data_IF_920503239117
#
_entry.id   IF_920503239117
#
_cell.length_a   1.000
_cell.length_b   1.000
_cell.length_c   1.000
_cell.angle_alpha   90.00
_cell.angle_beta   90.00
_cell.angle_gamma   90.00
#
_symmetry.space_group_name_H-M   'P 1'
#
loop_
_entity.id
_entity.type
_entity.pdbx_description
1 polymer ?
2 polymer ?
3 water ?
#
# COMPACT_ATOMS: atom_id res chain seq x y z
N UNK A 2 -2.65 -20.32 17.74
CA UNK A 2 -3.39 -19.93 16.55
C UNK A 2 -3.88 -21.14 15.77
N UNK A 3 -4.99 -20.98 15.07
CA UNK A 3 -5.48 -22.05 14.21
C UNK A 3 -4.49 -22.30 13.08
N UNK A 4 -3.88 -21.22 12.59
CA UNK A 4 -2.84 -21.34 11.58
C UNK A 4 -1.60 -20.56 11.96
N UNK A 5 -0.47 -21.24 12.03
CA UNK A 5 0.77 -20.58 12.41
C UNK A 5 1.72 -20.53 11.23
N UNK A 6 1.93 -19.32 10.71
CA UNK A 6 2.79 -19.12 9.55
C UNK A 6 4.13 -18.52 9.96
N UNK A 7 5.22 -19.13 9.48
CA UNK A 7 6.58 -18.71 9.83
C UNK A 7 7.53 -18.85 8.63
N UNK A 8 8.59 -18.05 8.59
CA UNK A 8 8.92 -16.92 9.48
C UNK A 8 8.16 -15.67 9.07
N UNK A 9 8.31 -14.59 9.83
CA UNK A 9 7.64 -13.33 9.50
C UNK A 9 8.23 -12.70 8.24
N UNK A 10 9.52 -12.93 8.03
CA UNK A 10 10.21 -12.38 6.88
C UNK A 10 11.27 -13.35 6.36
N UNK A 11 11.39 -13.43 5.05
CA UNK A 11 12.36 -14.31 4.43
C UNK A 11 13.01 -13.55 3.28
N UNK A 12 14.24 -13.93 2.93
CA UNK A 12 15.00 -13.15 1.97
C UNK A 12 15.96 -14.00 1.16
N UNK A 13 16.09 -13.66 -0.12
CA UNK A 13 17.05 -14.28 -1.02
C UNK A 13 17.35 -13.33 -2.16
N UNK A 14 18.47 -13.52 -2.82
CA UNK A 14 18.79 -12.76 -4.02
C UNK A 14 18.05 -13.37 -5.21
N UNK A 15 17.98 -12.63 -6.31
CA UNK A 15 17.38 -13.14 -7.54
C UNK A 15 18.04 -14.45 -7.94
N UNK A 16 17.23 -15.46 -8.24
CA UNK A 16 17.73 -16.77 -8.59
C UNK A 16 17.76 -17.70 -7.40
N UNK A 17 17.61 -17.15 -6.20
CA UNK A 17 17.68 -17.93 -4.98
C UNK A 17 16.37 -18.62 -4.63
N UNK A 18 16.32 -19.21 -3.45
CA UNK A 18 15.13 -19.91 -3.01
C UNK A 18 14.71 -19.43 -1.62
N UNK A 19 13.40 -19.24 -1.43
CA UNK A 19 12.90 -18.97 -0.09
C UNK A 19 11.88 -20.03 0.30
N UNK A 20 11.78 -20.27 1.59
CA UNK A 20 10.87 -21.30 2.11
C UNK A 20 9.96 -20.72 3.18
N UNK A 21 8.65 -20.93 3.03
CA UNK A 21 7.66 -20.42 3.97
C UNK A 21 6.84 -21.59 4.51
N UNK A 22 6.60 -21.59 5.82
CA UNK A 22 5.92 -22.70 6.47
C UNK A 22 4.58 -22.32 7.07
N UNK A 23 3.65 -23.27 7.08
CA UNK A 23 2.35 -23.10 7.75
C UNK A 23 1.94 -24.36 8.47
N UNK A 24 1.58 -24.22 9.75
CA UNK A 24 1.10 -25.34 10.54
C UNK A 24 -0.30 -25.05 11.06
N UNK A 25 -1.24 -25.96 10.78
CA UNK A 25 -2.60 -25.81 11.29
C UNK A 25 -2.76 -26.56 12.60
N UNK A 26 -3.70 -26.09 13.44
CA UNK A 26 -3.89 -26.68 14.76
C UNK A 26 -4.47 -28.10 14.68
N UNK A 27 -5.25 -28.35 13.64
CA UNK A 27 -5.70 -29.71 13.33
C UNK A 27 -5.64 -29.88 11.83
N UNK A 28 -5.70 -31.12 11.35
CA UNK A 28 -5.55 -31.38 9.92
C UNK A 28 -6.59 -30.63 9.07
N UNK A 29 -6.14 -30.08 7.95
CA UNK A 29 -7.06 -29.38 7.05
C UNK A 29 -7.96 -30.40 6.37
N UNK A 30 -9.08 -29.91 5.81
CA UNK A 30 -10.06 -30.78 5.17
C UNK A 30 -9.43 -31.58 4.03
N UNK A 31 -9.82 -32.85 3.90
CA UNK A 31 -9.27 -33.76 2.88
C UNK A 31 -7.75 -33.90 2.99
N UNK A 32 -7.19 -33.47 4.11
CA UNK A 32 -5.75 -33.43 4.36
C UNK A 32 -4.95 -32.48 3.48
N UNK A 33 -5.60 -31.77 2.57
CA UNK A 33 -4.86 -30.88 1.69
C UNK A 33 -5.58 -29.58 1.31
N UNK A 34 -6.65 -29.23 2.02
CA UNK A 34 -7.34 -27.97 1.73
C UNK A 34 -6.56 -26.81 2.33
N UNK A 35 -5.47 -26.46 1.65
CA UNK A 35 -4.53 -25.43 2.06
C UNK A 35 -4.12 -24.67 0.82
N UNK A 36 -4.21 -23.34 0.86
CA UNK A 36 -3.84 -22.53 -0.30
C UNK A 36 -2.74 -21.54 0.04
N UNK A 37 -2.08 -21.03 -0.99
CA UNK A 37 -1.09 -19.96 -0.81
C UNK A 37 -1.42 -18.75 -1.68
N UNK A 38 -1.22 -17.56 -1.11
CA UNK A 38 -1.47 -16.28 -1.79
C UNK A 38 -0.23 -15.39 -1.85
N UNK A 39 -0.16 -14.58 -2.89
CA UNK A 39 0.81 -13.49 -3.01
C UNK A 39 0.06 -12.16 -3.03
N UNK A 40 0.48 -11.20 -2.21
CA UNK A 40 -0.18 -9.89 -2.23
C UNK A 40 0.79 -8.72 -2.34
N UNK A 41 0.50 -7.83 -3.29
CA UNK A 41 1.26 -6.60 -3.45
C UNK A 41 0.43 -5.40 -3.00
N UNK A 42 1.08 -4.26 -2.71
CA UNK A 42 0.35 -3.07 -2.23
C UNK A 42 -0.79 -2.61 -3.14
N UNK A 43 -1.91 -2.26 -2.55
CA UNK A 43 -3.04 -1.71 -3.28
C UNK A 43 -3.79 -2.74 -4.09
N UNK A 44 -3.47 -4.01 -3.89
CA UNK A 44 -4.07 -5.10 -4.65
C UNK A 44 -4.71 -6.16 -3.76
N UNK A 45 -5.71 -6.87 -4.28
CA UNK A 45 -6.16 -8.06 -3.56
C UNK A 45 -5.11 -9.14 -3.63
N UNK A 46 -5.12 -10.09 -2.70
CA UNK A 46 -4.16 -11.19 -2.81
C UNK A 46 -4.44 -12.06 -4.04
N UNK A 47 -3.39 -12.64 -4.61
CA UNK A 47 -3.51 -13.50 -5.78
C UNK A 47 -3.27 -14.95 -5.40
N UNK A 48 -4.20 -15.83 -5.74
CA UNK A 48 -4.05 -17.25 -5.44
C UNK A 48 -2.91 -17.85 -6.26
N UNK A 49 -1.98 -18.50 -5.58
CA UNK A 49 -0.84 -19.17 -6.22
C UNK A 49 -1.10 -20.67 -6.35
N UNK A 50 -1.59 -21.24 -5.27
CA UNK A 50 -1.67 -22.68 -5.09
C UNK A 50 -2.91 -23.00 -4.28
N UNK A 51 -3.61 -24.07 -4.65
CA UNK A 51 -4.67 -24.61 -3.80
C UNK A 51 -4.46 -26.11 -3.70
N UNK A 52 -5.22 -26.75 -2.81
CA UNK A 52 -5.11 -28.19 -2.63
C UNK A 52 -3.67 -28.60 -2.34
N UNK A 53 -2.99 -27.74 -1.58
CA UNK A 53 -1.62 -27.92 -1.09
C UNK A 53 -0.54 -27.76 -2.16
N UNK A 54 -0.78 -28.32 -3.35
CA UNK A 54 0.28 -28.36 -4.35
C UNK A 54 -0.18 -27.96 -5.76
N UNK A 55 -1.47 -27.71 -5.94
CA UNK A 55 -2.00 -27.48 -7.28
C UNK A 55 -1.89 -26.02 -7.71
N UNK A 56 -1.10 -25.77 -8.75
CA UNK A 56 -0.89 -24.41 -9.25
C UNK A 56 -2.19 -23.81 -9.79
N UNK A 57 -2.47 -22.57 -9.40
CA UNK A 57 -3.58 -21.84 -9.99
C UNK A 57 -3.21 -21.43 -11.40
N UNK A 58 -4.21 -21.04 -12.18
CA UNK A 58 -3.97 -20.67 -13.57
C UNK A 58 -3.01 -19.49 -13.69
N UNK A 59 -2.04 -19.61 -14.58
CA UNK A 59 -1.10 -18.53 -14.85
C UNK A 59 0.07 -18.45 -13.90
N UNK A 60 0.13 -19.36 -12.93
CA UNK A 60 1.19 -19.35 -11.92
C UNK A 60 2.35 -20.27 -12.32
N UNK A 61 3.57 -19.71 -12.39
CA UNK A 61 4.77 -20.46 -12.78
C UNK A 61 5.10 -21.64 -11.86
N UNK A 62 5.71 -22.68 -12.41
CA UNK A 62 5.99 -23.89 -11.66
C UNK A 62 7.05 -23.72 -10.57
N UNK A 63 7.75 -22.58 -10.57
CA UNK A 63 8.76 -22.31 -9.56
C UNK A 63 8.13 -22.04 -8.19
N UNK A 64 6.82 -21.80 -8.18
CA UNK A 64 6.07 -21.78 -6.93
C UNK A 64 5.64 -23.20 -6.61
N UNK A 65 6.20 -23.77 -5.54
CA UNK A 65 5.95 -25.17 -5.22
C UNK A 65 5.31 -25.33 -3.85
N UNK A 66 4.08 -25.85 -3.83
CA UNK A 66 3.43 -26.18 -2.57
C UNK A 66 3.62 -27.64 -2.22
N UNK A 67 3.89 -27.93 -0.95
CA UNK A 67 4.05 -29.30 -0.49
C UNK A 67 3.51 -29.49 0.93
N UNK A 68 3.40 -30.74 1.36
CA UNK A 68 2.94 -31.05 2.70
C UNK A 68 1.55 -31.65 2.73
N UNK A 69 1.09 -32.01 3.92
CA UNK A 69 -0.20 -32.64 4.11
C UNK A 69 -0.59 -32.61 5.58
N UNK A 70 -1.85 -32.87 5.88
CA UNK A 70 -2.32 -32.92 7.24
C UNK A 70 -2.29 -31.57 7.93
N UNK A 71 -1.25 -31.33 8.73
CA UNK A 71 -1.12 -30.06 9.46
C UNK A 71 0.11 -29.25 9.07
N UNK A 72 0.96 -29.81 8.20
CA UNK A 72 2.25 -29.19 7.94
C UNK A 72 2.45 -28.91 6.47
N UNK A 73 2.59 -27.63 6.12
CA UNK A 73 2.68 -27.24 4.73
C UNK A 73 3.81 -26.27 4.46
N UNK A 74 4.28 -26.28 3.22
CA UNK A 74 5.45 -25.52 2.82
C UNK A 74 5.22 -24.88 1.47
N UNK A 75 5.59 -23.60 1.34
CA UNK A 75 5.69 -22.96 0.04
C UNK A 75 7.16 -22.74 -0.27
N UNK A 76 7.63 -23.34 -1.36
CA UNK A 76 9.00 -23.11 -1.79
C UNK A 76 8.99 -22.27 -3.05
N UNK A 77 9.61 -21.10 -3.00
CA UNK A 77 9.72 -20.27 -4.19
C UNK A 77 11.14 -20.36 -4.74
N UNK A 78 11.30 -21.08 -5.85
CA UNK A 78 12.59 -21.23 -6.50
C UNK A 78 12.78 -20.14 -7.55
N UNK A 79 14.02 -20.01 -8.03
CA UNK A 79 14.36 -19.04 -9.08
C UNK A 79 13.77 -17.68 -8.79
N UNK A 80 14.01 -17.18 -7.58
CA UNK A 80 13.38 -15.94 -7.13
C UNK A 80 13.55 -14.81 -8.13
N UNK A 81 12.48 -14.06 -8.34
CA UNK A 81 12.50 -12.91 -9.25
C UNK A 81 12.32 -11.62 -8.48
N UNK A 82 12.77 -10.51 -9.04
CA UNK A 82 12.56 -9.21 -8.43
C UNK A 82 11.07 -8.98 -8.15
N UNK A 83 10.20 -9.43 -9.06
CA UNK A 83 8.77 -9.18 -8.88
C UNK A 83 8.14 -10.11 -7.85
N UNK A 84 8.95 -10.93 -7.17
CA UNK A 84 8.44 -11.77 -6.10
C UNK A 84 8.37 -11.00 -4.77
N UNK A 85 8.91 -9.79 -4.75
CA UNK A 85 8.82 -8.93 -3.57
C UNK A 85 7.36 -8.67 -3.25
N UNK A 86 6.91 -9.19 -2.12
CA UNK A 86 5.49 -9.20 -1.77
C UNK A 86 5.30 -9.83 -0.40
N UNK A 87 4.06 -9.85 0.07
CA UNK A 87 3.71 -10.55 1.30
C UNK A 87 2.86 -11.77 0.94
N UNK A 88 3.19 -12.91 1.55
CA UNK A 88 2.56 -14.18 1.19
C UNK A 88 1.76 -14.75 2.35
N UNK A 89 0.61 -15.34 2.04
CA UNK A 89 -0.28 -15.90 3.05
C UNK A 89 -0.67 -17.33 2.73
N UNK A 90 -0.72 -18.18 3.73
CA UNK A 90 -1.42 -19.44 3.56
C UNK A 90 -2.86 -19.27 4.06
N UNK A 91 -3.75 -20.13 3.58
CA UNK A 91 -5.13 -20.16 4.03
C UNK A 91 -5.57 -21.61 4.16
N UNK A 92 -6.28 -21.91 5.24
CA UNK A 92 -6.69 -23.28 5.47
C UNK A 92 -8.18 -23.44 5.70
N UNK A 93 -8.67 -24.63 5.37
CA UNK A 93 -10.01 -25.08 5.70
C UNK A 93 -9.84 -26.20 6.72
N UNK A 94 -10.14 -25.94 7.98
CA UNK A 94 -9.84 -26.90 9.05
C UNK A 94 -11.05 -27.75 9.43
N UNK A 95 -12.04 -27.80 8.53
CA UNK A 95 -13.36 -28.40 8.76
C UNK A 95 -14.12 -27.58 9.80
N UNK A 96 -15.38 -27.94 10.04
CA UNK A 96 -16.22 -27.24 11.01
C UNK A 96 -16.36 -25.76 10.65
N UNK A 97 -16.26 -25.46 9.36
CA UNK A 97 -16.37 -24.09 8.85
C UNK A 97 -15.31 -23.16 9.43
N UNK A 98 -14.19 -23.73 9.85
CA UNK A 98 -13.05 -22.93 10.28
C UNK A 98 -12.19 -22.55 9.08
N UNK A 99 -12.42 -21.36 8.53
CA UNK A 99 -11.60 -20.86 7.43
C UNK A 99 -10.72 -19.74 7.96
N UNK A 100 -9.41 -19.87 7.73
CA UNK A 100 -8.47 -18.99 8.41
C UNK A 100 -7.20 -18.74 7.59
N UNK A 101 -6.61 -17.56 7.78
CA UNK A 101 -5.35 -17.20 7.14
C UNK A 101 -4.19 -17.30 8.11
N UNK A 102 -3.01 -17.65 7.59
CA UNK A 102 -1.78 -17.48 8.35
C UNK A 102 -1.49 -16.00 8.49
N UNK A 103 -0.57 -15.65 9.38
CA UNK A 103 -0.29 -14.26 9.67
C UNK A 103 0.50 -13.51 8.61
N UNK A 104 1.01 -14.23 7.62
CA UNK A 104 1.73 -13.62 6.52
C UNK A 104 3.24 -13.62 6.66
N UNK A 105 3.91 -13.63 5.52
CA UNK A 105 5.36 -13.61 5.44
C UNK A 105 5.82 -12.62 4.37
N UNK A 106 6.64 -11.66 4.77
CA UNK A 106 7.22 -10.73 3.82
C UNK A 106 8.41 -11.37 3.11
N UNK A 107 8.46 -11.27 1.79
CA UNK A 107 9.63 -11.70 1.04
C UNK A 107 10.41 -10.49 0.56
N UNK A 108 11.67 -10.39 1.01
CA UNK A 108 12.58 -9.32 0.61
C UNK A 108 13.57 -9.86 -0.42
N UNK A 109 13.65 -9.20 -1.56
CA UNK A 109 14.62 -9.59 -2.57
C UNK A 109 15.95 -8.93 -2.28
N UNK A 110 16.99 -9.75 -2.08
CA UNK A 110 18.32 -9.25 -1.77
C UNK A 110 18.96 -8.70 -3.02
N UNK A 111 19.81 -7.71 -2.83
CA UNK A 111 20.22 -6.83 -3.89
C UNK A 111 21.53 -6.19 -3.47
N UNK A 112 22.32 -5.69 -4.41
CA UNK A 112 23.55 -4.99 -4.04
C UNK A 112 23.20 -3.72 -3.24
N UNK A 113 24.00 -3.41 -2.21
CA UNK A 113 23.78 -2.20 -1.44
C UNK A 113 23.87 -0.99 -2.38
N UNK A 114 22.91 -0.08 -2.26
CA UNK A 114 22.90 1.11 -3.09
C UNK A 114 22.50 2.34 -2.30
N UNK A 115 23.32 3.39 -2.35
CA UNK A 115 23.04 4.62 -1.63
C UNK A 115 21.88 5.38 -2.26
N UNK A 116 21.13 6.14 -1.47
CA UNK A 116 20.05 6.94 -2.03
C UNK A 116 20.55 8.17 -2.78
N UNK A 117 19.82 8.59 -3.81
CA UNK A 117 19.98 9.91 -4.38
C UNK A 117 19.04 10.84 -3.60
N UNK A 118 19.57 11.97 -3.13
CA UNK A 118 18.84 12.82 -2.20
C UNK A 118 18.45 14.16 -2.84
N UNK A 119 17.21 14.58 -2.60
CA UNK A 119 16.67 15.83 -3.13
C UNK A 119 15.91 16.55 -2.02
N UNK A 120 16.07 17.87 -1.93
CA UNK A 120 15.29 18.66 -0.97
C UNK A 120 14.41 19.67 -1.72
N UNK A 121 13.19 19.87 -1.22
CA UNK A 121 12.22 20.76 -1.84
C UNK A 121 11.71 21.80 -0.86
N UNK A 122 11.76 23.09 -1.25
CA UNK A 122 11.18 24.14 -0.40
C UNK A 122 9.66 24.12 -0.49
N UNK A 123 8.98 24.75 0.47
CA UNK A 123 7.53 24.95 0.36
C UNK A 123 7.18 25.83 -0.83
N UNK A 124 6.03 25.57 -1.44
CA UNK A 124 5.54 26.39 -2.54
C UNK A 124 4.99 27.72 -2.00
N UNK A 125 5.02 28.74 -2.86
CA UNK A 125 4.43 30.02 -2.48
C UNK A 125 2.94 29.88 -2.22
N UNK A 126 2.29 29.02 -3.02
CA UNK A 126 0.86 28.74 -2.83
C UNK A 126 0.55 28.28 -1.41
N UNK A 127 1.29 27.28 -0.94
CA UNK A 127 1.05 26.75 0.39
C UNK A 127 1.34 27.79 1.46
N UNK A 128 2.44 28.53 1.29
CA UNK A 128 2.82 29.54 2.28
C UNK A 128 1.73 30.59 2.50
N UNK A 129 0.98 30.92 1.44
CA UNK A 129 -0.12 31.87 1.56
C UNK A 129 -1.17 31.39 2.56
N UNK A 130 -1.28 30.07 2.71
CA UNK A 130 -2.29 29.49 3.59
C UNK A 130 -1.78 29.34 5.04
N UNK A 131 -0.53 29.72 5.28
CA UNK A 131 -0.01 29.79 6.64
C UNK A 131 0.84 28.63 7.11
N UNK A 132 1.01 27.62 6.26
CA UNK A 132 1.80 26.43 6.60
C UNK A 132 2.93 26.22 5.59
N UNK A 133 4.05 25.68 6.06
CA UNK A 133 5.17 25.37 5.18
C UNK A 133 5.58 23.90 5.29
N UNK A 134 5.45 23.16 4.20
CA UNK A 134 5.97 21.80 4.14
C UNK A 134 7.30 21.76 3.41
N UNK A 135 8.32 21.22 4.06
CA UNK A 135 9.62 21.04 3.44
C UNK A 135 9.83 19.55 3.25
N UNK A 136 10.18 19.12 2.04
CA UNK A 136 10.23 17.70 1.73
C UNK A 136 11.62 17.24 1.30
N UNK A 137 12.04 16.12 1.87
CA UNK A 137 13.31 15.49 1.49
C UNK A 137 13.05 14.12 0.91
N UNK A 138 13.56 13.88 -0.29
CA UNK A 138 13.36 12.61 -0.99
C UNK A 138 14.64 11.79 -0.97
N UNK A 139 14.54 10.54 -0.54
CA UNK A 139 15.64 9.59 -0.63
C UNK A 139 15.25 8.57 -1.68
N UNK A 140 15.93 8.58 -2.82
CA UNK A 140 15.44 7.80 -3.95
C UNK A 140 16.28 6.57 -4.30
N UNK A 141 15.59 5.45 -4.48
CA UNK A 141 16.18 4.23 -5.03
C UNK A 141 17.39 3.72 -4.26
N UNK A 142 17.18 3.29 -3.03
CA UNK A 142 18.27 2.80 -2.20
C UNK A 142 18.01 1.37 -1.70
N UNK A 143 19.06 0.72 -1.20
CA UNK A 143 18.92 -0.60 -0.60
C UNK A 143 20.09 -0.81 0.35
N UNK A 144 19.84 -1.35 1.56
CA UNK A 144 18.58 -1.87 2.11
C UNK A 144 17.63 -0.81 2.65
N UNK A 145 16.54 -1.25 3.27
CA UNK A 145 15.43 -0.37 3.62
C UNK A 145 15.75 0.71 4.65
N UNK A 146 16.58 0.38 5.64
CA UNK A 146 16.81 1.32 6.73
C UNK A 146 17.59 2.56 6.30
N UNK A 147 17.05 3.72 6.66
CA UNK A 147 17.70 4.99 6.38
C UNK A 147 17.31 5.98 7.46
N UNK A 148 18.18 6.93 7.74
CA UNK A 148 17.91 7.93 8.76
C UNK A 148 17.95 9.33 8.14
N UNK A 149 16.91 10.12 8.41
CA UNK A 149 16.85 11.50 7.97
C UNK A 149 16.88 12.42 9.19
N UNK A 150 17.77 13.40 9.16
CA UNK A 150 17.80 14.42 10.20
C UNK A 150 17.57 15.80 9.58
N UNK A 151 16.59 16.53 10.10
CA UNK A 151 16.29 17.87 9.62
C UNK A 151 17.04 18.90 10.43
N UNK A 152 17.62 19.89 9.76
CA UNK A 152 18.23 21.01 10.46
C UNK A 152 17.76 22.34 9.89
N UNK A 153 17.46 23.27 10.77
CA UNK A 153 17.01 24.60 10.38
C UNK A 153 17.91 25.61 11.07
N UNK A 154 18.71 26.33 10.28
CA UNK A 154 19.81 27.15 10.80
C UNK A 154 20.61 26.36 11.85
N UNK A 155 20.90 25.11 11.49
CA UNK A 155 21.66 24.15 12.29
C UNK A 155 21.02 23.73 13.63
N UNK A 156 19.75 24.08 13.82
CA UNK A 156 18.99 23.51 14.93
C UNK A 156 18.36 22.19 14.49
N UNK A 157 18.68 21.11 15.18
CA UNK A 157 18.09 19.81 14.86
C UNK A 157 16.58 19.86 15.10
N UNK A 158 15.81 19.40 14.12
CA UNK A 158 14.36 19.37 14.24
C UNK A 158 13.85 18.00 14.67
N UNK A 159 13.00 17.97 15.70
CA UNK A 159 12.50 16.71 16.22
C UNK A 159 11.01 16.82 16.51
N UNK A 160 10.24 15.79 16.16
CA UNK A 160 8.81 15.78 16.42
C UNK A 160 7.93 16.53 15.44
N UNK A 161 8.53 17.16 14.44
CA UNK A 161 7.75 17.89 13.45
C UNK A 161 7.99 17.38 12.02
N UNK A 162 8.34 16.10 11.91
CA UNK A 162 8.47 15.47 10.60
C UNK A 162 7.74 14.14 10.58
N UNK A 163 7.33 13.72 9.38
CA UNK A 163 6.77 12.40 9.18
C UNK A 163 7.35 11.79 7.93
N UNK A 164 7.56 10.48 7.92
CA UNK A 164 8.08 9.88 6.71
C UNK A 164 7.25 8.72 6.22
N UNK A 165 7.48 8.38 4.95
CA UNK A 165 6.77 7.31 4.28
C UNK A 165 7.76 6.59 3.38
N UNK A 166 7.62 5.26 3.26
CA UNK A 166 8.56 4.47 2.46
C UNK A 166 7.77 3.63 1.47
N UNK A 167 8.28 3.53 0.24
CA UNK A 167 7.62 2.73 -0.76
C UNK A 167 7.88 1.24 -0.56
N UNK A 168 7.05 0.42 -1.19
CA UNK A 168 7.30 -1.01 -1.31
C UNK A 168 8.61 -1.22 -2.04
N UNK A 169 9.19 -2.41 -1.92
CA UNK A 169 10.37 -2.74 -2.70
C UNK A 169 10.00 -2.75 -4.18
N UNK A 170 10.79 -2.07 -5.01
CA UNK A 170 10.47 -1.96 -6.44
C UNK A 170 10.50 -3.32 -7.13
N UNK A 171 9.49 -3.59 -7.94
CA UNK A 171 9.33 -4.91 -8.55
C UNK A 171 10.39 -5.20 -9.60
N UNK A 172 11.08 -4.17 -10.07
CA UNK A 172 12.11 -4.32 -11.10
C UNK A 172 13.54 -4.19 -10.57
N UNK A 173 13.83 -3.12 -9.83
CA UNK A 173 15.22 -2.91 -9.39
C UNK A 173 15.45 -3.20 -7.91
N UNK A 174 14.40 -3.62 -7.21
CA UNK A 174 14.47 -4.06 -5.81
C UNK A 174 14.95 -2.98 -4.84
N UNK A 175 14.77 -1.71 -5.20
CA UNK A 175 15.11 -0.62 -4.29
C UNK A 175 13.90 -0.09 -3.51
N UNK A 176 14.20 0.73 -2.51
CA UNK A 176 13.18 1.49 -1.78
C UNK A 176 13.38 2.98 -2.04
N UNK A 177 12.31 3.74 -1.85
CA UNK A 177 12.43 5.20 -1.77
C UNK A 177 11.71 5.68 -0.52
N UNK A 178 12.12 6.83 -0.01
CA UNK A 178 11.58 7.36 1.22
C UNK A 178 11.39 8.86 1.09
N UNK A 179 10.28 9.36 1.61
CA UNK A 179 10.05 10.80 1.68
C UNK A 179 9.92 11.21 3.13
N UNK A 180 10.52 12.34 3.49
CA UNK A 180 10.35 12.91 4.82
C UNK A 180 9.80 14.32 4.68
N UNK A 181 8.77 14.65 5.45
CA UNK A 181 8.17 15.97 5.37
C UNK A 181 8.27 16.70 6.69
N UNK A 182 8.93 17.85 6.66
CA UNK A 182 9.05 18.73 7.81
C UNK A 182 7.96 19.80 7.73
N UNK A 183 7.20 19.96 8.82
CA UNK A 183 6.11 20.93 8.83
C UNK A 183 6.39 22.07 9.81
N UNK A 184 6.38 23.29 9.28
CA UNK A 184 6.53 24.52 10.07
C UNK A 184 5.39 25.48 9.74
N UNK A 185 5.16 26.46 10.62
CA UNK A 185 4.26 27.55 10.29
C UNK A 185 4.96 28.46 9.29
N UNK A 186 4.18 29.24 8.55
CA UNK A 186 4.76 30.25 7.65
C UNK A 186 5.67 31.20 8.43
N UNK A 187 5.21 31.64 9.60
CA UNK A 187 5.98 32.57 10.42
C UNK A 187 7.33 31.99 10.82
N UNK A 188 7.35 30.74 11.27
CA UNK A 188 8.60 30.10 11.65
C UNK A 188 9.50 29.91 10.44
N UNK A 189 8.93 29.46 9.33
CA UNK A 189 9.69 29.27 8.10
C UNK A 189 10.43 30.54 7.65
N UNK A 190 9.73 31.66 7.70
CA UNK A 190 10.28 32.91 7.18
C UNK A 190 11.25 33.58 8.15
N UNK A 191 11.42 33.01 9.32
CA UNK A 191 12.37 33.52 10.30
C UNK A 191 13.76 32.86 10.17
N UNK A 192 13.88 31.89 9.26
CA UNK A 192 15.12 31.14 9.14
C UNK A 192 15.62 31.04 7.70
N UNK A 193 16.91 30.73 7.55
CA UNK A 193 17.57 30.76 6.24
C UNK A 193 17.92 29.38 5.69
N UNK A 194 18.71 28.63 6.43
CA UNK A 194 19.27 27.38 5.91
C UNK A 194 18.42 26.17 6.28
N UNK A 195 17.91 25.48 5.25
CA UNK A 195 17.12 24.27 5.48
C UNK A 195 17.88 23.07 4.96
N UNK A 196 18.17 22.12 5.83
CA UNK A 196 19.04 21.01 5.47
C UNK A 196 18.47 19.65 5.84
N UNK A 197 18.62 18.72 4.90
CA UNK A 197 18.22 17.32 5.09
C UNK A 197 19.50 16.48 5.12
N UNK A 198 19.75 15.83 6.26
CA UNK A 198 20.95 15.02 6.41
C UNK A 198 20.61 13.53 6.44
N UNK A 199 21.23 12.77 5.54
CA UNK A 199 20.85 11.39 5.29
C UNK A 199 21.96 10.40 5.66
N UNK A 200 21.59 9.38 6.44
CA UNK A 200 22.51 8.31 6.81
C UNK A 200 21.98 6.99 6.27
N UNK A 201 22.86 6.21 5.65
CA UNK A 201 22.48 4.94 5.01
C UNK A 201 23.71 4.05 4.85
N UNK A 202 23.51 2.73 4.87
CA UNK A 202 24.63 1.78 4.80
C UNK A 202 25.47 1.94 3.55
N UNK A 203 24.87 2.47 2.48
CA UNK A 203 25.56 2.64 1.22
C UNK A 203 26.37 3.92 1.16
N UNK A 204 26.31 4.70 2.23
CA UNK A 204 27.03 5.97 2.32
C UNK A 204 28.16 5.90 3.35
N UNK A 205 29.37 6.24 2.95
CA UNK A 205 30.52 6.22 3.84
C UNK A 205 30.39 7.30 4.91
N UNK A 206 29.74 8.39 4.55
CA UNK A 206 29.47 9.50 5.46
C UNK A 206 28.12 10.11 5.11
N UNK A 207 27.48 10.79 6.08
CA UNK A 207 26.15 11.36 5.80
C UNK A 207 26.14 12.30 4.60
N UNK A 208 25.03 12.31 3.87
CA UNK A 208 24.86 13.22 2.75
C UNK A 208 23.89 14.31 3.17
N UNK A 209 24.26 15.56 2.92
CA UNK A 209 23.39 16.69 3.22
C UNK A 209 22.99 17.44 1.97
N UNK A 210 21.68 17.61 1.77
CA UNK A 210 21.18 18.50 0.74
C UNK A 210 20.49 19.68 1.43
N UNK A 211 20.65 20.86 0.89
CA UNK A 211 20.11 22.04 1.54
C UNK A 211 19.66 23.09 0.55
N UNK A 212 18.92 24.08 1.07
CA UNK A 212 18.63 25.29 0.32
C UNK A 212 18.58 26.46 1.29
N UNK A 213 18.81 27.65 0.77
CA UNK A 213 18.62 28.89 1.52
C UNK A 213 17.31 29.54 1.09
N UNK A 214 16.44 29.81 2.06
CA UNK A 214 15.12 30.36 1.77
C UNK A 214 15.19 31.59 0.90
N UNK A 215 14.47 31.57 -0.22
CA UNK A 215 14.43 32.71 -1.12
C UNK A 215 15.40 32.60 -2.28
N UNK A 216 16.59 32.07 -2.02
CA UNK A 216 17.61 31.95 -3.05
C UNK A 216 17.16 31.07 -4.21
N UNK A 217 17.71 31.33 -5.39
CA UNK A 217 17.32 30.64 -6.61
C UNK A 217 17.57 29.13 -6.53
N UNK B 2 -13.09 -13.66 -15.82
CA UNK B 2 -13.75 -13.79 -14.53
C UNK B 2 -13.35 -12.64 -13.60
N UNK B 3 -14.35 -11.94 -13.07
CA UNK B 3 -14.10 -10.73 -12.31
C UNK B 3 -15.19 -10.44 -11.29
N UNK B 4 -14.78 -9.97 -10.11
CA UNK B 4 -15.71 -9.49 -9.10
C UNK B 4 -15.55 -7.98 -8.90
N UNK B 5 -16.66 -7.25 -8.95
CA UNK B 5 -16.62 -5.81 -8.78
C UNK B 5 -17.29 -5.39 -7.49
N UNK B 6 -16.54 -4.80 -6.56
CA UNK B 6 -17.08 -4.35 -5.29
C UNK B 6 -17.58 -2.92 -5.35
N UNK B 7 -18.51 -2.59 -4.45
CA UNK B 7 -19.06 -1.24 -4.35
C UNK B 7 -19.72 -1.06 -2.98
N UNK B 8 -19.96 0.20 -2.61
CA UNK B 8 -20.72 0.49 -1.40
C UNK B 8 -19.91 0.90 -0.18
N UNK B 9 -18.59 0.99 -0.34
CA UNK B 9 -17.72 1.35 0.77
C UNK B 9 -17.75 2.82 1.13
N UNK B 10 -16.67 3.29 1.74
CA UNK B 10 -16.52 4.70 2.07
C UNK B 10 -16.57 5.01 3.55
N UNK B 11 -16.87 6.26 3.85
CA UNK B 11 -16.88 6.76 5.22
C UNK B 11 -18.17 6.37 5.92
N UNK B 12 -18.07 5.96 7.19
CA UNK B 12 -19.25 5.70 8.00
C UNK B 12 -19.09 6.14 9.45
N UNK B 13 -20.10 6.83 9.97
CA UNK B 13 -20.12 7.26 11.36
C UNK B 13 -20.12 6.05 12.29
N UNK B 14 -19.32 6.09 13.37
CA UNK B 14 -19.30 5.02 14.37
C UNK B 14 -20.70 4.67 14.88
N UNK B 15 -20.98 3.37 14.97
CA UNK B 15 -22.28 2.91 15.43
C UNK B 15 -23.30 2.90 14.31
N UNK B 16 -22.92 3.42 13.16
CA UNK B 16 -23.81 3.46 12.01
C UNK B 16 -24.00 2.10 11.35
N UNK B 17 -24.22 2.09 10.04
CA UNK B 17 -24.34 0.86 9.29
C UNK B 17 -23.97 1.08 7.83
N UNK B 18 -23.15 0.20 7.31
CA UNK B 18 -22.74 0.26 5.91
C UNK B 18 -22.98 -1.08 5.26
N UNK B 19 -23.19 -1.09 3.95
CA UNK B 19 -23.33 -2.33 3.21
C UNK B 19 -22.44 -2.33 1.98
N UNK B 20 -21.72 -3.44 1.79
CA UNK B 20 -20.88 -3.62 0.62
C UNK B 20 -21.53 -4.63 -0.32
N UNK B 21 -21.34 -4.44 -1.62
CA UNK B 21 -21.94 -5.32 -2.61
C UNK B 21 -20.91 -5.74 -3.64
N UNK B 22 -20.99 -6.99 -4.07
CA UNK B 22 -20.16 -7.49 -5.16
C UNK B 22 -21.02 -8.08 -6.27
N UNK B 23 -20.66 -7.80 -7.51
CA UNK B 23 -21.29 -8.43 -8.67
C UNK B 23 -20.21 -9.18 -9.46
N UNK B 24 -20.61 -10.03 -10.39
CA UNK B 24 -19.66 -10.85 -11.12
C UNK B 24 -19.69 -10.62 -12.62
N UNK B 25 -18.53 -10.75 -13.25
CA UNK B 25 -18.40 -10.70 -14.70
C UNK B 25 -17.63 -11.92 -15.17
N UNK B 26 -18.14 -12.60 -16.20
CA UNK B 26 -17.42 -13.71 -16.79
C UNK B 26 -17.71 -15.04 -16.13
N UNK B 27 -18.54 -15.02 -15.09
CA UNK B 27 -19.03 -16.26 -14.49
C UNK B 27 -20.35 -16.01 -13.78
N UNK B 28 -21.00 -17.08 -13.37
CA UNK B 28 -22.34 -17.01 -12.77
C UNK B 28 -22.25 -17.09 -11.25
N UNK B 29 -22.49 -15.97 -10.58
CA UNK B 29 -22.14 -15.85 -9.16
C UNK B 29 -22.96 -16.78 -8.27
N UNK B 30 -24.17 -17.11 -8.70
CA UNK B 30 -25.06 -17.96 -7.89
C UNK B 30 -24.60 -19.42 -7.84
N UNK B 31 -23.61 -19.77 -8.65
CA UNK B 31 -23.09 -21.14 -8.67
C UNK B 31 -22.03 -21.39 -7.60
N UNK B 32 -21.66 -20.35 -6.87
CA UNK B 32 -20.53 -20.42 -5.94
C UNK B 32 -20.83 -19.97 -4.52
N UNK B 33 -20.11 -20.57 -3.56
CA UNK B 33 -19.91 -19.94 -2.26
C UNK B 33 -19.28 -18.57 -2.49
N UNK B 34 -19.59 -17.62 -1.62
CA UNK B 34 -18.89 -16.33 -1.64
C UNK B 34 -18.44 -15.96 -0.23
N UNK B 35 -17.18 -15.58 -0.10
CA UNK B 35 -16.63 -15.15 1.19
C UNK B 35 -16.43 -13.64 1.25
N UNK B 36 -16.35 -13.12 2.47
CA UNK B 36 -15.88 -11.76 2.68
C UNK B 36 -14.63 -11.81 3.56
N UNK B 37 -13.63 -11.01 3.19
CA UNK B 37 -12.35 -11.00 3.88
C UNK B 37 -11.98 -9.54 4.12
N UNK B 38 -11.41 -9.24 5.29
CA UNK B 38 -11.00 -7.87 5.52
C UNK B 38 -9.53 -7.78 5.87
N UNK B 39 -8.99 -6.57 5.74
CA UNK B 39 -7.58 -6.33 6.00
C UNK B 39 -7.43 -4.91 6.55
N UNK B 40 -7.20 -4.82 7.85
CA UNK B 40 -6.96 -3.54 8.50
C UNK B 40 -5.65 -2.94 7.98
N UNK B 41 -5.52 -1.61 8.00
CA UNK B 41 -4.31 -0.96 7.48
C UNK B 41 -3.04 -1.53 8.10
N UNK B 42 -2.14 -2.03 7.25
CA UNK B 42 -0.88 -2.57 7.70
C UNK B 42 -0.94 -3.96 8.31
N UNK B 43 -2.10 -4.59 8.24
CA UNK B 43 -2.30 -5.89 8.89
C UNK B 43 -2.55 -7.01 7.87
N UNK B 44 -2.76 -8.21 8.40
CA UNK B 44 -2.99 -9.39 7.57
C UNK B 44 -4.44 -9.60 7.15
N UNK B 45 -4.65 -10.64 6.34
CA UNK B 45 -5.98 -10.99 5.87
C UNK B 45 -6.78 -11.68 6.97
N UNK B 46 -8.06 -11.35 7.07
CA UNK B 46 -8.95 -11.97 8.05
C UNK B 46 -10.28 -12.38 7.43
N UNK B 47 -10.58 -13.67 7.50
CA UNK B 47 -11.84 -14.19 6.97
C UNK B 47 -13.01 -13.82 7.88
N UNK B 48 -14.03 -13.20 7.31
CA UNK B 48 -15.21 -12.78 8.07
C UNK B 48 -16.27 -13.88 8.08
N UNK B 49 -16.57 -14.41 6.90
CA UNK B 49 -17.59 -15.44 6.77
C UNK B 49 -17.84 -15.78 5.30
N UNK B 50 -18.75 -16.71 5.04
CA UNK B 50 -19.16 -16.95 3.66
C UNK B 50 -20.64 -17.34 3.58
N UNK B 51 -21.14 -17.52 2.36
CA UNK B 51 -22.53 -17.92 2.17
C UNK B 51 -22.63 -18.93 1.03
N UNK B 52 -23.39 -20.00 1.24
CA UNK B 52 -23.49 -21.05 0.22
C UNK B 52 -24.50 -20.66 -0.85
N UNK B 53 -24.68 -21.52 -1.84
CA UNK B 53 -25.55 -21.21 -2.96
C UNK B 53 -27.02 -21.15 -2.57
N UNK B 54 -27.34 -21.73 -1.41
CA UNK B 54 -28.71 -21.74 -0.92
C UNK B 54 -29.04 -20.50 -0.11
N UNK B 55 -28.03 -19.74 0.26
CA UNK B 55 -28.24 -18.53 1.03
C UNK B 55 -27.93 -18.68 2.50
N UNK B 56 -27.39 -19.84 2.88
CA UNK B 56 -27.00 -20.11 4.26
C UNK B 56 -25.59 -19.59 4.53
N UNK B 57 -25.45 -18.76 5.56
CA UNK B 57 -24.17 -18.12 5.85
C UNK B 57 -23.51 -18.68 7.11
N UNK B 58 -22.18 -18.68 7.10
CA UNK B 58 -21.38 -19.06 8.27
C UNK B 58 -20.36 -17.96 8.53
N UNK B 59 -20.01 -17.76 9.79
CA UNK B 59 -19.13 -16.66 10.17
C UNK B 59 -17.98 -17.11 11.07
N UNK B 60 -16.88 -16.36 11.05
CA UNK B 60 -15.85 -16.52 12.05
C UNK B 60 -16.43 -16.16 13.42
N UNK B 61 -15.95 -16.81 14.50
CA UNK B 61 -16.50 -16.57 15.84
C UNK B 61 -16.52 -15.09 16.23
N UNK B 62 -15.45 -14.37 15.93
CA UNK B 62 -15.37 -12.95 16.29
C UNK B 62 -16.35 -12.10 15.48
N UNK B 63 -16.76 -12.59 14.32
CA UNK B 63 -17.56 -11.79 13.40
C UNK B 63 -19.06 -11.91 13.61
N UNK B 64 -19.48 -12.92 14.38
CA UNK B 64 -20.90 -13.19 14.58
C UNK B 64 -21.63 -12.01 15.24
N UNK B 65 -22.79 -11.67 14.67
CA UNK B 65 -23.63 -10.63 15.23
C UNK B 65 -23.28 -9.24 14.75
N UNK B 66 -22.08 -9.08 14.20
CA UNK B 66 -21.61 -7.78 13.75
C UNK B 66 -21.60 -7.68 12.23
N UNK B 67 -21.68 -8.83 11.57
CA UNK B 67 -21.69 -8.88 10.12
C UNK B 67 -22.84 -9.76 9.62
N UNK B 68 -23.45 -9.34 8.51
CA UNK B 68 -24.50 -10.13 7.89
C UNK B 68 -24.21 -10.29 6.39
N UNK B 69 -24.07 -11.54 5.95
CA UNK B 69 -23.82 -11.82 4.55
C UNK B 69 -25.11 -12.34 3.90
N UNK B 70 -25.45 -11.77 2.74
CA UNK B 70 -26.64 -12.18 2.01
C UNK B 70 -26.32 -12.24 0.53
N UNK B 71 -27.28 -12.71 -0.27
CA UNK B 71 -27.07 -12.80 -1.71
C UNK B 71 -28.39 -12.77 -2.49
N UNK B 72 -28.31 -12.28 -3.72
CA UNK B 72 -29.40 -12.39 -4.66
C UNK B 72 -28.87 -13.21 -5.84
N UNK B 73 -29.65 -13.31 -6.92
CA UNK B 73 -29.22 -14.10 -8.07
C UNK B 73 -27.99 -13.50 -8.75
N UNK B 74 -27.74 -12.21 -8.51
CA UNK B 74 -26.67 -11.51 -9.22
C UNK B 74 -25.67 -10.83 -8.29
N UNK B 75 -25.99 -10.77 -7.00
CA UNK B 75 -25.14 -10.04 -6.06
C UNK B 75 -24.84 -10.85 -4.81
N UNK B 76 -23.80 -10.44 -4.09
CA UNK B 76 -23.59 -10.87 -2.72
C UNK B 76 -23.28 -9.62 -1.91
N UNK B 77 -23.76 -9.55 -0.68
CA UNK B 77 -23.63 -8.33 0.11
C UNK B 77 -23.14 -8.59 1.53
N UNK B 78 -22.48 -7.60 2.10
CA UNK B 78 -22.03 -7.65 3.48
C UNK B 78 -22.50 -6.41 4.21
N UNK B 79 -23.32 -6.60 5.23
CA UNK B 79 -23.75 -5.50 6.07
C UNK B 79 -22.92 -5.45 7.33
N UNK B 80 -22.41 -4.28 7.65
CA UNK B 80 -21.62 -4.09 8.86
C UNK B 80 -22.46 -3.42 9.92
N UNK B 81 -22.68 -4.12 11.04
CA UNK B 81 -23.52 -3.59 12.12
C UNK B 81 -22.66 -2.92 13.19
N UNK B 82 -23.14 -1.78 13.65
CA UNK B 82 -22.48 -0.97 14.70
C UNK B 82 -20.95 -0.95 14.62
N UNK B 83 -20.39 -0.38 13.55
CA UNK B 83 -18.94 -0.30 13.37
C UNK B 83 -18.25 0.55 14.43
N UNK B 84 -17.06 0.13 14.84
CA UNK B 84 -16.18 0.98 15.61
C UNK B 84 -14.98 1.30 14.74
N UNK B 85 -14.05 2.07 15.27
CA UNK B 85 -12.84 2.42 14.53
C UNK B 85 -11.97 1.20 14.26
N UNK B 86 -12.27 0.11 14.96
CA UNK B 86 -11.52 -1.14 14.80
C UNK B 86 -11.96 -1.87 13.54
N UNK B 87 -13.06 -1.43 12.95
CA UNK B 87 -13.60 -2.04 11.75
C UNK B 87 -13.14 -1.30 10.49
N UNK B 88 -12.38 -0.23 10.67
CA UNK B 88 -11.75 0.45 9.54
C UNK B 88 -10.79 -0.52 8.87
N UNK B 89 -11.05 -0.79 7.59
CA UNK B 89 -10.29 -1.79 6.86
C UNK B 89 -10.67 -1.80 5.39
N UNK B 90 -9.86 -2.48 4.58
CA UNK B 90 -10.24 -2.80 3.23
C UNK B 90 -10.99 -4.13 3.26
N UNK B 91 -12.16 -4.15 2.63
CA UNK B 91 -12.99 -5.34 2.58
C UNK B 91 -12.99 -5.92 1.18
N UNK B 92 -12.80 -7.24 1.09
CA UNK B 92 -12.80 -7.94 -0.19
C UNK B 92 -13.95 -8.93 -0.26
N UNK B 93 -14.57 -9.06 -1.43
CA UNK B 93 -15.38 -10.23 -1.69
C UNK B 93 -14.51 -11.24 -2.43
N UNK B 94 -14.58 -12.49 -2.02
CA UNK B 94 -13.74 -13.52 -2.62
C UNK B 94 -14.59 -14.76 -2.93
N UNK B 95 -14.45 -15.28 -4.14
CA UNK B 95 -15.20 -16.46 -4.54
C UNK B 95 -14.78 -17.66 -3.70
N UNK B 96 -15.74 -18.54 -3.42
CA UNK B 96 -15.49 -19.76 -2.66
C UNK B 96 -15.13 -19.49 -1.21
N UNK B 97 -14.14 -20.23 -0.74
CA UNK B 97 -13.52 -20.01 0.57
C UNK B 97 -12.02 -19.90 0.33
N UNK B 98 -11.31 -19.19 1.22
CA UNK B 98 -9.90 -18.85 0.95
C UNK B 98 -8.99 -20.05 0.63
N UNK B 99 -9.21 -21.21 1.23
CA UNK B 99 -8.35 -22.36 0.95
C UNK B 99 -8.71 -23.06 -0.36
N UNK B 100 -9.88 -22.75 -0.91
CA UNK B 100 -10.41 -23.51 -2.05
C UNK B 100 -9.86 -23.04 -3.40
N UNK B 101 -9.79 -23.96 -4.37
CA UNK B 101 -9.32 -23.63 -5.70
C UNK B 101 -10.16 -22.59 -6.43
N UNK B 102 -11.40 -22.42 -5.99
CA UNK B 102 -12.28 -21.43 -6.63
C UNK B 102 -12.05 -20.02 -6.10
N UNK B 103 -11.10 -19.85 -5.18
CA UNK B 103 -10.82 -18.54 -4.63
C UNK B 103 -9.77 -17.79 -5.45
N UNK B 104 -9.69 -18.13 -6.74
CA UNK B 104 -8.77 -17.43 -7.63
C UNK B 104 -9.35 -16.12 -8.15
N UNK B 105 -10.58 -15.83 -7.75
CA UNK B 105 -11.24 -14.58 -8.14
C UNK B 105 -11.62 -13.76 -6.90
N UNK B 106 -11.05 -12.58 -6.80
CA UNK B 106 -11.28 -11.66 -5.68
C UNK B 106 -11.70 -10.31 -6.24
N UNK B 107 -12.54 -9.60 -5.50
CA UNK B 107 -12.85 -8.21 -5.83
C UNK B 107 -11.63 -7.35 -5.56
N UNK B 108 -11.63 -6.12 -6.10
CA UNK B 108 -10.49 -5.23 -5.96
C UNK B 108 -10.29 -4.76 -4.51
N UNK B 109 -11.35 -4.80 -3.73
CA UNK B 109 -11.28 -4.33 -2.35
C UNK B 109 -11.73 -2.88 -2.23
N UNK B 110 -12.53 -2.60 -1.21
CA UNK B 110 -12.99 -1.24 -0.97
C UNK B 110 -12.73 -0.85 0.48
N UNK B 111 -12.25 0.37 0.67
CA UNK B 111 -11.92 0.83 2.02
C UNK B 111 -13.14 1.33 2.78
N UNK B 112 -13.34 0.80 3.97
CA UNK B 112 -14.36 1.33 4.86
C UNK B 112 -13.65 2.09 5.97
N UNK B 113 -13.94 3.38 6.08
CA UNK B 113 -13.36 4.19 7.14
C UNK B 113 -14.43 4.55 8.16
N UNK B 114 -14.27 4.08 9.39
CA UNK B 114 -15.23 4.37 10.43
C UNK B 114 -14.80 5.62 11.21
N UNK B 115 -15.47 6.72 10.94
CA UNK B 115 -15.11 8.01 11.52
C UNK B 115 -16.26 8.99 11.47
N UNK B 116 -16.31 9.88 12.45
CA UNK B 116 -17.32 10.94 12.48
C UNK B 116 -16.90 12.16 11.68
N UNK B 117 -15.65 12.17 11.22
CA UNK B 117 -15.09 13.33 10.54
C UNK B 117 -15.67 13.54 9.15
N UNK B 118 -15.58 14.77 8.65
CA UNK B 118 -16.13 15.12 7.34
C UNK B 118 -15.17 14.81 6.20
N UNK B 119 -15.74 14.55 5.02
CA UNK B 119 -14.94 14.40 3.82
C UNK B 119 -14.28 15.73 3.48
N UNK B 120 -13.02 15.67 3.05
CA UNK B 120 -12.29 16.86 2.67
C UNK B 120 -11.33 16.57 1.52
N UNK B 121 -11.43 17.36 0.45
CA UNK B 121 -10.56 17.21 -0.69
C UNK B 121 -9.19 17.83 -0.46
N UNK B 122 -8.17 17.38 -1.21
CA UNK B 122 -6.80 17.80 -0.98
C UNK B 122 -6.44 19.13 -1.62
N UNK B 123 -5.38 19.75 -1.09
CA UNK B 123 -4.67 20.79 -1.82
C UNK B 123 -3.46 20.14 -2.45
N UNK B 124 -3.09 20.57 -3.64
CA UNK B 124 -1.98 19.95 -4.36
C UNK B 124 -0.91 20.99 -4.63
N UNK B 125 0.29 20.75 -4.10
CA UNK B 125 1.37 21.72 -4.19
C UNK B 125 2.54 21.15 -4.98
N UNK B 126 3.28 22.02 -5.69
CA UNK B 126 4.42 21.51 -6.44
C UNK B 126 5.62 21.21 -5.57
N UNK B 127 6.33 20.12 -5.88
CA UNK B 127 7.67 19.90 -5.40
C UNK B 127 8.56 20.24 -6.58
N UNK B 128 9.07 21.46 -6.62
CA UNK B 128 9.72 21.99 -7.82
C UNK B 128 11.19 21.60 -7.94
N UNK B 129 11.63 21.26 -9.16
CA UNK B 129 13.03 20.87 -9.41
C UNK B 129 13.97 22.06 -9.26
N UNK B 130 15.24 21.80 -8.97
CA UNK B 130 16.18 22.92 -8.75
C UNK B 130 17.66 22.55 -8.81
N UNK B 131 18.45 23.24 -8.00
CA UNK B 131 19.86 22.94 -7.84
C UNK B 131 20.04 21.97 -6.67
N UNK B 132 19.11 22.04 -5.73
CA UNK B 132 19.09 21.18 -4.55
C UNK B 132 18.30 19.91 -4.85
N UNK B 133 17.93 19.78 -6.12
CA UNK B 133 17.10 18.67 -6.59
C UNK B 133 17.58 18.15 -7.96
N UNK B 134 18.89 17.98 -8.11
CA UNK B 134 19.46 17.42 -9.35
C UNK B 134 20.85 16.84 -9.13
N UNK B 135 21.08 15.65 -9.67
CA UNK B 135 22.35 14.96 -9.48
C UNK B 135 22.73 14.09 -10.68
N UNK B 136 23.85 14.41 -11.34
CA UNK B 136 24.39 13.60 -12.41
C UNK B 136 23.71 13.81 -13.76
N UNK B 137 22.83 14.80 -13.82
CA UNK B 137 22.07 15.09 -15.03
C UNK B 137 20.61 14.75 -14.85
N UNK B 138 20.28 14.20 -13.69
CA UNK B 138 18.91 13.79 -13.37
C UNK B 138 18.34 14.66 -12.27
N UNK B 139 17.12 15.15 -12.48
CA UNK B 139 16.44 15.98 -11.49
C UNK B 139 15.25 15.24 -10.88
N UNK B 140 14.75 15.70 -9.75
CA UNK B 140 13.51 15.16 -9.23
C UNK B 140 12.48 16.26 -9.06
N UNK B 141 11.22 15.90 -9.30
CA UNK B 141 10.12 16.81 -9.05
C UNK B 141 8.93 16.02 -8.56
N UNK B 142 7.87 16.70 -8.15
CA UNK B 142 6.71 15.97 -7.68
C UNK B 142 5.54 16.82 -7.27
N UNK B 143 4.59 16.18 -6.63
CA UNK B 143 3.41 16.84 -6.09
C UNK B 143 3.17 16.44 -4.64
N UNK B 144 2.88 17.43 -3.81
CA UNK B 144 2.49 17.19 -2.44
C UNK B 144 0.96 17.29 -2.34
N UNK B 145 0.33 16.17 -1.99
CA UNK B 145 -1.12 16.08 -1.94
C UNK B 145 -1.56 16.15 -0.50
N UNK B 146 -1.99 17.33 -0.06
CA UNK B 146 -2.09 17.58 1.37
C UNK B 146 -3.51 17.77 1.90
N UNK B 147 -3.75 17.22 3.10
CA UNK B 147 -4.92 17.54 3.91
C UNK B 147 -6.23 17.04 3.30
N UNK B 148 -6.31 15.74 3.04
CA UNK B 148 -7.55 15.15 2.55
C UNK B 148 -8.07 14.07 3.50
N UNK B 149 -9.34 13.71 3.34
CA UNK B 149 -9.96 12.70 4.17
C UNK B 149 -11.27 12.29 3.55
N UNK B 150 -11.56 10.97 3.52
CA UNK B 150 -10.67 9.89 3.94
C UNK B 150 -9.76 9.45 2.82
N UNK B 151 -9.05 8.35 3.02
CA UNK B 151 -8.35 7.69 1.93
C UNK B 151 -9.40 7.12 0.98
N UNK B 152 -9.03 6.84 -0.28
CA UNK B 152 -7.71 7.01 -0.90
C UNK B 152 -7.63 8.16 -1.92
N UNK B 153 -6.41 8.52 -2.30
CA UNK B 153 -6.19 9.33 -3.48
C UNK B 153 -5.36 8.54 -4.47
N UNK B 154 -5.54 8.83 -5.75
CA UNK B 154 -4.68 8.26 -6.77
C UNK B 154 -3.93 9.38 -7.46
N UNK B 155 -2.73 9.07 -7.92
CA UNK B 155 -1.92 10.03 -8.64
C UNK B 155 -1.37 9.41 -9.91
N UNK B 156 -1.54 10.10 -11.04
CA UNK B 156 -0.85 9.73 -12.26
C UNK B 156 -0.02 10.93 -12.73
N UNK B 157 0.89 10.68 -13.66
CA UNK B 157 1.66 11.75 -14.28
C UNK B 157 1.42 11.80 -15.79
N UNK B 158 1.19 13.01 -16.29
CA UNK B 158 0.90 13.24 -17.70
C UNK B 158 -0.17 12.30 -18.24
N UNK B 159 -1.23 12.15 -17.45
CA UNK B 159 -2.40 11.33 -17.80
C UNK B 159 -2.02 9.87 -18.05
N UNK B 160 -1.02 9.39 -17.32
CA UNK B 160 -0.61 7.99 -17.42
C UNK B 160 0.50 7.73 -18.43
N UNK B 161 0.87 8.77 -19.19
CA UNK B 161 1.92 8.62 -20.20
C UNK B 161 3.29 8.50 -19.55
N UNK B 162 3.43 9.04 -18.35
CA UNK B 162 4.70 9.02 -17.63
C UNK B 162 4.61 8.07 -16.43
N UNK B 163 5.30 6.93 -16.51
CA UNK B 163 5.29 5.94 -15.43
C UNK B 163 6.68 5.54 -14.94
N UNK B 164 7.66 5.58 -15.83
CA UNK B 164 9.03 5.23 -15.45
C UNK B 164 9.60 6.23 -14.45
N UNK B 165 10.15 5.73 -13.35
CA UNK B 165 10.77 6.57 -12.36
C UNK B 165 9.81 7.26 -11.39
N UNK B 166 8.52 6.95 -11.50
CA UNK B 166 7.51 7.51 -10.60
C UNK B 166 7.49 6.75 -9.28
N UNK B 167 7.43 7.48 -8.17
CA UNK B 167 7.21 6.87 -6.86
C UNK B 167 6.08 7.62 -6.16
N UNK B 168 4.97 6.95 -5.96
CA UNK B 168 3.88 7.52 -5.19
C UNK B 168 3.87 6.87 -3.82
N UNK B 169 4.10 7.68 -2.79
CA UNK B 169 4.30 7.17 -1.45
C UNK B 169 2.99 6.83 -0.78
N UNK B 170 3.03 5.89 0.17
CA UNK B 170 1.87 5.65 1.03
C UNK B 170 1.52 6.93 1.78
N UNK B 171 0.23 7.15 1.98
CA UNK B 171 -0.24 8.31 2.74
C UNK B 171 0.19 8.24 4.20
N UNK B 172 0.39 9.40 4.81
CA UNK B 172 0.63 9.47 6.24
C UNK B 172 -0.56 10.16 6.90
N UNK B 173 -0.96 9.69 8.06
CA UNK B 173 -1.98 10.38 8.84
C UNK B 173 -1.30 11.46 9.67
N UNK B 174 -1.66 12.71 9.42
CA UNK B 174 -1.11 13.83 10.16
C UNK B 174 -1.81 14.00 11.52
N UNK B 175 -1.18 14.73 12.43
CA UNK B 175 -1.72 14.95 13.76
C UNK B 175 -3.06 15.70 13.73
N UNK B 176 -3.35 16.30 12.58
CA UNK B 176 -4.60 16.99 12.36
C UNK B 176 -5.75 16.02 12.07
N UNK B 177 -5.41 14.77 11.78
CA UNK B 177 -6.42 13.78 11.43
C UNK B 177 -6.68 13.72 9.94
N UNK B 178 -5.94 14.52 9.18
CA UNK B 178 -6.03 14.51 7.72
C UNK B 178 -4.81 13.80 7.11
N UNK B 179 -4.98 13.24 5.92
CA UNK B 179 -3.91 12.53 5.24
C UNK B 179 -3.07 13.44 4.36
N UNK B 180 -1.85 13.00 4.09
CA UNK B 180 -0.97 13.69 3.15
C UNK B 180 -0.14 12.63 2.42
N UNK B 181 0.11 12.83 1.13
CA UNK B 181 1.09 12.00 0.46
C UNK B 181 1.80 12.79 -0.62
N UNK B 182 2.98 12.31 -0.98
CA UNK B 182 3.73 12.88 -2.08
C UNK B 182 3.87 11.87 -3.20
N UNK B 183 3.95 12.37 -4.43
CA UNK B 183 4.29 11.57 -5.58
C UNK B 183 5.45 12.27 -6.28
N UNK B 184 6.50 11.53 -6.60
CA UNK B 184 7.67 12.12 -7.25
C UNK B 184 8.06 11.37 -8.52
N UNK B 185 8.89 11.99 -9.34
CA UNK B 185 9.39 11.34 -10.54
C UNK B 185 10.75 11.96 -10.88
N UNK B 186 11.67 11.16 -11.38
CA UNK B 186 12.97 11.69 -11.78
C UNK B 186 12.98 11.86 -13.29
N UNK B 187 13.55 12.98 -13.74
CA UNK B 187 13.52 13.36 -15.15
C UNK B 187 14.87 13.98 -15.52
N UNK B 188 15.18 14.05 -16.83
CA UNK B 188 16.42 14.73 -17.20
C UNK B 188 16.38 16.21 -16.82
N UNK B 189 17.45 16.72 -16.22
CA UNK B 189 17.47 18.14 -15.87
C UNK B 189 17.43 19.01 -17.13
N UNK B 190 17.97 18.50 -18.23
CA UNK B 190 17.97 19.24 -19.49
C UNK B 190 16.57 19.34 -20.09
N UNK B 191 15.62 18.59 -19.54
CA UNK B 191 14.24 18.57 -20.05
C UNK B 191 13.35 19.60 -19.35
N UNK B 192 13.82 20.14 -18.23
CA UNK B 192 12.98 20.93 -17.34
C UNK B 192 12.39 22.18 -17.98
N UNK B 193 13.02 22.68 -19.04
CA UNK B 193 12.50 23.83 -19.74
C UNK B 193 11.59 23.44 -20.89
N UNK B 194 11.86 22.28 -21.47
CA UNK B 194 11.14 21.82 -22.65
C UNK B 194 9.87 21.04 -22.29
N UNK B 195 10.02 19.99 -21.50
CA UNK B 195 8.94 19.05 -21.26
C UNK B 195 7.95 19.52 -20.20
N UNK B 196 6.67 19.18 -20.38
CA UNK B 196 5.63 19.50 -19.41
C UNK B 196 5.37 18.33 -18.47
N UNK B 197 5.32 18.61 -17.16
CA UNK B 197 5.05 17.59 -16.17
C UNK B 197 3.85 17.97 -15.32
N UNK B 198 2.82 17.13 -15.38
CA UNK B 198 1.56 17.39 -14.71
C UNK B 198 1.16 16.17 -13.90
N UNK B 199 0.93 16.35 -12.61
CA UNK B 199 0.39 15.26 -11.80
C UNK B 199 -1.11 15.33 -11.78
N UNK B 200 -1.76 14.19 -12.03
CA UNK B 200 -3.22 14.12 -12.03
C UNK B 200 -3.70 13.47 -10.75
N UNK B 201 -4.35 14.26 -9.90
CA UNK B 201 -4.76 13.77 -8.59
C UNK B 201 -6.27 13.56 -8.57
N UNK B 202 -6.69 12.40 -8.08
CA UNK B 202 -8.12 12.08 -7.96
C UNK B 202 -8.39 11.66 -6.52
N UNK B 203 -9.29 12.39 -5.86
CA UNK B 203 -9.78 12.01 -4.53
C UNK B 203 -11.26 11.73 -4.67
N UNK B 204 -11.58 10.49 -5.05
CA UNK B 204 -12.96 10.10 -5.31
C UNK B 204 -13.93 10.28 -4.13
N UNK B 205 -13.46 10.11 -2.87
CA UNK B 205 -14.38 10.37 -1.77
C UNK B 205 -15.00 11.78 -1.74
N UNK B 206 -14.28 12.77 -2.26
CA UNK B 206 -14.83 14.13 -2.31
C UNK B 206 -15.17 14.52 -3.73
N UNK B 207 -15.04 13.56 -4.65
CA UNK B 207 -15.19 13.80 -6.08
C UNK B 207 -14.35 15.00 -6.53
N UNK B 208 -13.12 15.07 -6.03
CA UNK B 208 -12.17 16.13 -6.37
C UNK B 208 -11.12 15.64 -7.36
N UNK B 209 -10.94 16.37 -8.44
CA UNK B 209 -9.87 16.11 -9.39
C UNK B 209 -9.01 17.36 -9.54
N UNK B 210 -7.70 17.18 -9.49
CA UNK B 210 -6.78 18.30 -9.64
C UNK B 210 -5.64 17.95 -10.60
N UNK B 211 -5.34 18.84 -11.55
CA UNK B 211 -4.13 18.72 -12.35
C UNK B 211 -3.16 19.82 -11.95
N UNK B 212 -1.96 19.44 -11.50
CA UNK B 212 -0.95 20.41 -11.12
C UNK B 212 0.27 20.30 -12.01
N UNK B 213 0.56 21.36 -12.76
CA UNK B 213 1.78 21.43 -13.55
C UNK B 213 2.93 21.83 -12.64
N UNK B 214 4.03 21.09 -12.73
CA UNK B 214 5.20 21.32 -11.88
C UNK B 214 6.40 21.73 -12.72
N UNK B 215 6.94 22.91 -12.45
CA UNK B 215 8.11 23.39 -13.19
C UNK B 215 9.08 24.11 -12.24
N UNK B 216 10.34 24.31 -12.68
CA UNK B 216 11.27 25.04 -11.81
C UNK B 216 10.73 26.42 -11.46
N UNK B 217 10.91 26.83 -10.21
CA UNK B 217 10.38 28.10 -9.74
C UNK B 217 11.19 29.26 -10.30
N UNK B 218 10.48 30.26 -10.84
CA UNK B 218 11.14 31.49 -11.24
C UNK B 218 11.62 32.20 -9.97
N UNK B 219 12.93 32.40 -9.88
CA UNK B 219 13.53 32.91 -8.65
C UNK B 219 14.48 34.07 -8.90
#
# INVERSE_FOLDING_TARGET
ELDMTQTPASVSAAVGGTVTISCQSSRSVWNNNFLSWYQQKPGQPPKLLISDASKLASGVPSRFKGSGSGTQFTLTISDLESDDAATYYCAGDLSDWIHTFGGGTEVVVKRTVGAPSVFIFPPSDEQLKSGTASVVCLLNNFYPREAKVQWKVDNALQSGNSQESVTEQDSKDSTYSLSSTLTLSKADYEKHKVYACEVTHQGLSSPVTKSFNRGEC
QEQLVESGGGLVTPGGTLTLTCTASGFTISNYHMSWVRQAPGKGLEWIGFIDTGGSAAYAPWAKGRFTISRTSTTVALKITSPTTEDTATYFCARGAPAWGTANVWGQGTLVTVSSASTKGPSVFPLAPSSKSTSGGTAALGCLVKDYFPEPVTVSWNSGALTSGVHTFPAVLQSSGLYSLSSVVTVPSSSLGTQTYICNVNHKPSNTKVDRRVEPKSCDKT
#
